data_IF_536171503911
#
_entry.id   IF_536171503911
#
_cell.length_a   1.000
_cell.length_b   1.000
_cell.length_c   1.000
_cell.angle_alpha   90.00
_cell.angle_beta   90.00
_cell.angle_gamma   90.00
#
_symmetry.space_group_name_H-M   'P 1'
#
loop_
_entity.id
_entity.type
_entity.pdbx_description
1 polymer ?
#
# COMPACT_ATOMS: atom_id res chain seq x y z
N UNK A 1 -67.43 23.87 85.20
CA UNK A 1 -66.72 22.64 85.43
C UNK A 1 -67.05 21.52 84.65
N UNK A 2 -66.32 21.04 83.89
CA UNK A 2 -65.23 21.17 83.52
C UNK A 2 -65.12 20.32 81.90
N UNK A 3 -64.18 20.43 80.92
CA UNK A 3 -63.65 20.26 79.44
C UNK A 3 -62.98 19.07 79.51
N UNK A 4 -63.36 18.19 78.89
CA UNK A 4 -62.73 17.21 78.52
C UNK A 4 -61.44 17.24 77.16
N UNK A 5 -60.22 17.31 77.23
CA UNK A 5 -59.41 17.46 76.90
C UNK A 5 -58.97 16.37 75.56
N UNK A 6 -58.63 17.49 74.53
CA UNK A 6 -58.53 16.18 72.94
C UNK A 6 -56.89 16.18 73.05
N UNK A 7 -57.16 14.88 73.62
CA UNK A 7 -55.19 14.04 74.11
C UNK A 7 -54.88 13.36 72.60
N UNK A 8 -53.99 13.63 71.81
CA UNK A 8 -53.63 12.81 70.11
C UNK A 8 -53.05 11.79 70.47
N UNK A 9 -53.20 10.34 70.22
CA UNK A 9 -53.06 9.41 70.20
C UNK A 9 -51.66 9.36 69.92
N UNK A 10 -50.73 8.06 70.97
CA UNK A 10 -49.78 8.22 70.56
C UNK A 10 -49.13 7.00 68.95
N UNK A 11 -50.19 6.43 68.86
CA UNK A 11 -50.51 5.62 67.52
C UNK A 11 -50.15 6.59 66.22
N UNK A 12 -50.44 8.15 66.42
CA UNK A 12 -50.68 9.08 65.23
C UNK A 12 -49.15 9.01 65.09
N UNK A 13 -48.14 9.09 65.74
CA UNK A 13 -46.78 9.26 65.50
C UNK A 13 -46.15 8.35 65.33
N UNK A 14 -46.41 6.63 65.45
CA UNK A 14 -45.66 5.83 64.77
C UNK A 14 -45.94 5.44 63.04
N UNK A 15 -46.99 6.16 62.76
CA UNK A 15 -47.14 5.96 61.58
C UNK A 15 -46.51 7.41 60.54
N UNK A 16 -45.79 8.18 61.51
CA UNK A 16 -44.87 9.39 60.53
C UNK A 16 -43.60 8.81 60.48
N UNK A 17 -42.73 8.26 61.61
CA UNK A 17 -41.72 7.75 61.31
C UNK A 17 -41.74 6.32 60.75
N UNK A 18 -42.73 6.25 60.33
CA UNK A 18 -42.35 5.17 58.56
C UNK A 18 -42.38 5.81 57.88
N UNK A 19 -41.94 6.99 57.53
CA UNK A 19 -42.18 7.94 55.76
C UNK A 19 -40.38 7.18 55.71
N UNK A 20 -40.11 6.57 54.44
CA UNK A 20 -39.81 5.56 54.67
C UNK A 20 -37.73 6.10 53.36
N UNK A 21 -36.54 6.75 54.21
CA UNK A 21 -35.67 7.35 53.39
C UNK A 21 -34.83 5.98 52.44
N UNK A 22 -35.40 4.71 52.97
CA UNK A 22 -35.09 3.69 52.25
C UNK A 22 -35.64 3.26 50.93
N UNK A 23 -36.93 3.42 50.76
CA UNK A 23 -37.40 3.91 49.07
C UNK A 23 -36.81 4.94 48.13
N UNK A 24 -36.73 6.33 48.93
CA UNK A 24 -35.86 7.08 48.87
C UNK A 24 -34.45 6.81 47.85
N UNK A 25 -33.62 6.16 48.61
CA UNK A 25 -32.45 4.82 48.25
C UNK A 25 -32.55 3.68 47.26
N UNK A 26 -33.61 3.43 47.17
CA UNK A 26 -34.06 2.18 46.52
C UNK A 26 -34.98 3.09 44.76
N UNK A 27 -35.56 4.08 45.14
CA UNK A 27 -35.92 4.46 43.81
C UNK A 27 -34.89 5.82 43.25
N UNK A 28 -33.70 6.33 44.10
CA UNK A 28 -32.93 6.70 43.38
C UNK A 28 -31.61 5.88 42.68
N UNK A 29 -31.36 4.67 43.53
CA UNK A 29 -31.10 3.27 42.76
C UNK A 29 -31.37 2.78 41.39
N UNK A 30 -33.10 2.52 41.55
CA UNK A 30 -33.62 2.41 40.41
C UNK A 30 -33.73 3.41 39.10
N UNK A 31 -33.76 4.39 39.21
CA UNK A 31 -33.62 5.24 38.37
C UNK A 31 -31.85 5.14 37.57
N UNK A 32 -30.99 5.62 38.33
CA UNK A 32 -29.67 5.47 38.36
C UNK A 32 -29.16 4.00 37.66
N UNK A 33 -30.22 2.80 37.76
CA UNK A 33 -29.72 1.16 37.25
C UNK A 33 -30.70 1.53 35.70
N UNK A 34 -31.93 2.16 35.41
CA UNK A 34 -32.42 2.46 34.52
C UNK A 34 -31.57 3.18 33.51
N UNK A 35 -30.91 4.52 34.23
CA UNK A 35 -30.00 5.07 33.01
C UNK A 35 -29.14 4.79 32.74
N UNK A 36 -28.19 3.71 33.46
CA UNK A 36 -27.47 2.84 32.88
C UNK A 36 -27.38 2.07 31.81
N UNK A 37 -28.84 1.14 32.19
CA UNK A 37 -29.30 0.31 30.70
C UNK A 37 -29.32 1.02 29.70
N UNK A 38 -29.90 2.50 29.93
CA UNK A 38 -30.28 3.57 28.55
C UNK A 38 -28.95 3.70 27.95
N UNK A 39 -28.18 4.23 28.95
CA UNK A 39 -26.81 3.98 28.21
C UNK A 39 -25.93 2.94 27.83
N UNK A 40 -26.34 2.12 28.48
CA UNK A 40 -25.69 0.94 28.00
C UNK A 40 -26.48 0.47 26.75
N UNK A 41 -27.32 0.87 26.28
CA UNK A 41 -27.99 -0.17 24.96
C UNK A 41 -27.43 0.92 23.62
N UNK A 42 -27.56 2.43 24.46
CA UNK A 42 -27.18 3.67 23.46
C UNK A 42 -25.88 2.81 23.10
N UNK A 43 -24.98 2.64 24.22
CA UNK A 43 -23.37 2.44 23.41
C UNK A 43 -23.78 1.27 22.72
N UNK A 44 -24.33 0.17 23.41
CA UNK A 44 -24.76 -0.75 22.34
C UNK A 44 -24.69 -0.88 21.03
N UNK A 45 -26.03 -0.10 20.39
CA UNK A 45 -26.43 0.17 19.15
C UNK A 45 -25.85 1.57 18.65
N UNK A 46 -23.94 2.16 18.98
CA UNK A 46 -23.91 3.03 18.85
C UNK A 46 -22.35 2.16 18.12
N UNK A 47 -22.37 1.85 17.16
CA UNK A 47 -21.45 0.72 16.12
C UNK A 47 -20.20 1.46 16.63
N UNK A 48 -19.38 1.66 16.72
CA UNK A 48 -17.90 2.06 16.99
C UNK A 48 -17.74 3.02 16.02
N UNK A 49 -17.47 4.49 16.16
CA UNK A 49 -17.51 5.03 14.39
C UNK A 49 -15.88 5.01 14.21
N UNK A 50 -14.98 5.03 15.43
CA UNK A 50 -13.66 4.12 14.87
C UNK A 50 -13.14 3.44 13.80
N UNK A 51 -14.10 1.99 13.65
CA UNK A 51 -13.72 0.95 13.02
C UNK A 51 -12.80 0.11 13.63
N UNK A 52 -12.41 -0.87 12.59
CA UNK A 52 -11.05 -1.41 12.79
C UNK A 52 -10.07 -0.84 12.04
N UNK A 53 -9.01 -0.36 12.81
CA UNK A 53 -7.82 0.99 12.27
C UNK A 53 -6.49 -0.52 11.88
N UNK A 54 -5.83 0.31 10.84
CA UNK A 54 -4.61 -0.39 11.09
C UNK A 54 -3.78 0.66 10.23
N UNK A 55 -2.47 0.32 10.39
CA UNK A 55 -1.36 1.25 10.25
C UNK A 55 -0.65 0.74 8.78
N UNK A 56 -0.44 1.91 7.96
CA UNK A 56 0.02 2.17 7.08
C UNK A 56 1.05 2.62 6.35
N UNK A 57 1.90 2.36 6.00
CA UNK A 57 3.15 3.79 5.27
C UNK A 57 3.01 4.28 4.04
N UNK A 58 2.99 5.46 4.33
CA UNK A 58 2.33 6.06 2.97
C UNK A 58 3.19 7.36 2.64
N UNK A 59 3.78 8.06 1.64
CA UNK A 59 4.88 8.73 0.82
C UNK A 59 4.54 9.88 1.79
N UNK A 60 5.35 11.03 2.44
CA UNK A 60 5.60 11.78 3.25
C UNK A 60 5.90 12.95 2.53
N UNK A 61 6.01 12.79 1.25
CA UNK A 61 6.61 13.62 0.10
C UNK A 61 5.79 13.54 -1.45
N UNK A 62 6.33 13.94 -2.79
CA UNK A 62 6.06 13.89 -3.93
C UNK A 62 7.73 12.87 -4.14
N UNK A 63 7.06 11.72 -4.56
CA UNK A 63 8.48 10.79 -5.14
C UNK A 63 8.80 10.27 -6.49
N UNK A 64 9.83 11.04 -7.37
CA UNK A 64 9.41 10.06 -8.60
C UNK A 64 9.99 8.62 -8.83
N UNK A 65 10.03 8.06 -10.03
CA UNK A 65 10.28 6.94 -10.47
C UNK A 65 11.70 6.86 -10.31
N UNK A 66 12.07 5.26 -9.98
CA UNK A 66 13.46 5.25 -9.53
C UNK A 66 14.00 5.66 -7.95
N UNK A 67 13.23 6.34 -7.51
CA UNK A 67 13.80 6.93 -6.14
C UNK A 67 13.97 5.68 -4.86
N UNK A 68 15.28 5.68 -4.75
CA UNK A 68 15.34 4.28 -3.42
C UNK A 68 14.60 4.93 -1.83
N UNK A 69 13.71 4.72 -1.60
CA UNK A 69 13.47 5.08 -0.31
C UNK A 69 14.19 5.45 1.03
N UNK A 70 14.14 6.24 1.73
CA UNK A 70 14.50 6.51 2.95
C UNK A 70 13.25 6.69 4.00
N UNK A 71 14.43 7.16 5.31
CA UNK A 71 13.44 6.98 6.69
C UNK A 71 12.61 8.66 6.58
N UNK A 72 12.94 9.76 5.55
CA UNK A 72 12.35 10.48 5.25
C UNK A 72 11.41 10.86 4.36
N UNK A 73 11.26 9.65 3.48
CA UNK A 73 9.82 9.83 2.39
C UNK A 73 8.92 8.84 3.05
N UNK A 74 8.76 8.02 4.23
CA UNK A 74 8.24 7.35 4.35
C UNK A 74 7.38 7.86 6.05
N UNK A 75 5.95 7.73 5.88
CA UNK A 75 5.25 8.41 7.57
C UNK A 75 3.93 6.86 7.50
N UNK A 76 4.24 6.69 8.71
CA UNK A 76 3.03 5.77 9.17
C UNK A 76 1.26 6.50 9.21
N UNK A 77 0.85 5.85 9.19
CA UNK A 77 -0.66 6.54 8.92
C UNK A 77 -1.44 5.42 9.46
N UNK A 78 -2.18 5.93 10.41
CA UNK A 78 -3.35 4.88 10.86
C UNK A 78 -4.64 5.11 10.31
N UNK A 79 -5.17 3.81 9.40
CA UNK A 79 -6.47 4.51 8.21
C UNK A 79 -7.43 3.13 8.54
N UNK A 80 -8.54 3.32 8.16
CA UNK A 80 -9.56 1.88 8.31
C UNK A 80 -9.48 1.10 7.75
N UNK A 81 -9.48 0.07 7.98
CA UNK A 81 -9.42 -1.38 7.34
C UNK A 81 -9.59 -1.38 6.26
N UNK A 82 -10.56 -0.90 6.08
CA UNK A 82 -12.08 -1.02 4.25
C UNK A 82 -11.62 -0.02 3.67
N UNK A 83 -10.70 1.21 4.16
CA UNK A 83 -9.99 2.21 2.64
C UNK A 83 -8.24 1.73 2.59
N UNK A 84 -7.88 1.02 3.32
CA UNK A 84 -6.31 0.26 2.75
C UNK A 84 -6.59 -0.18 1.70
N UNK A 85 -5.84 -0.15 0.28
CA UNK A 85 -5.30 -1.05 -0.26
C UNK A 85 -4.91 -2.97 -0.17
N UNK A 86 -5.36 -3.36 -0.74
CA UNK A 86 -4.67 -4.66 -0.74
C UNK A 86 -3.05 -4.76 -0.97
N UNK A 87 -2.41 -5.34 -0.43
CA UNK A 87 -0.83 -5.32 -0.22
C UNK A 87 -0.30 -4.56 0.43
N UNK A 88 -0.80 -3.28 0.82
CA UNK A 88 0.10 -2.13 1.67
C UNK A 88 1.08 -3.40 2.98
N UNK A 89 2.03 -1.90 3.21
CA UNK A 89 3.03 -2.12 3.72
C UNK A 89 3.09 -1.66 4.83
N UNK A 90 3.27 -2.33 6.42
CA UNK A 90 2.71 -1.74 7.37
C UNK A 90 4.21 -1.55 8.33
N UNK A 91 4.82 -2.52 7.91
CA UNK A 91 6.31 -2.53 8.63
C UNK A 91 7.68 -1.64 7.64
N UNK A 92 8.26 -0.58 7.87
CA UNK A 92 8.71 0.06 7.40
C UNK A 92 10.61 -0.10 6.55
N UNK A 93 10.63 -1.78 7.27
CA UNK A 93 11.62 -2.02 6.99
C UNK A 93 11.95 -2.83 6.15
N UNK A 94 10.86 -3.35 5.39
CA UNK A 94 10.16 -4.15 3.94
C UNK A 94 10.01 -2.47 3.13
N UNK A 95 9.88 -1.46 3.06
CA UNK A 95 10.02 -0.28 2.22
C UNK A 95 11.24 0.50 2.11
N UNK A 96 12.34 0.37 3.49
CA UNK A 96 13.16 0.80 3.20
C UNK A 96 13.96 0.83 2.20
N UNK A 97 15.23 1.61 1.44
CA UNK A 97 15.70 1.01 0.52
C UNK A 97 15.13 0.42 -0.59
N UNK A 98 14.03 -0.29 -0.94
CA UNK A 98 13.19 -0.25 -2.19
C UNK A 98 13.03 0.72 -2.88
N UNK A 99 13.31 0.62 -3.93
CA UNK A 99 12.83 1.32 -5.59
C UNK A 99 11.73 1.67 -5.73
N UNK A 100 11.25 2.61 -6.09
CA UNK A 100 9.98 3.48 -6.85
C UNK A 100 9.65 2.54 -7.99
N UNK A 101 8.49 2.18 -8.31
CA UNK A 101 8.61 1.70 -9.96
C UNK A 101 7.83 3.20 -10.73
N UNK A 102 7.51 3.87 -9.70
CA UNK A 102 5.97 4.50 -10.56
C UNK A 102 6.62 5.94 -9.88
N UNK A 103 6.05 7.25 -10.22
CA UNK A 103 5.77 8.18 -9.21
C UNK A 103 5.01 7.82 -8.35
N UNK A 104 4.73 8.57 -6.85
CA UNK A 104 4.37 8.42 -6.02
C UNK A 104 4.03 9.82 -5.18
N UNK A 105 2.61 10.08 -5.39
CA UNK A 105 2.15 11.08 -4.91
C UNK A 105 2.22 11.29 -2.97
N UNK A 106 2.45 12.42 -2.25
CA UNK A 106 2.32 12.57 -1.09
C UNK A 106 0.94 11.50 -0.11
N UNK A 107 0.95 10.73 0.65
CA UNK A 107 0.01 10.65 1.53
C UNK A 107 -0.62 9.33 0.63
N UNK A 108 0.03 9.02 -0.88
CA UNK A 108 0.10 7.65 -1.11
C UNK A 108 0.16 6.49 -0.08
N UNK A 109 -0.57 5.14 -0.24
CA UNK A 109 0.55 4.13 0.33
C UNK A 109 0.91 3.18 -0.27
N UNK A 110 2.15 2.84 0.28
CA UNK A 110 2.87 2.24 -0.14
C UNK A 110 2.69 0.58 -0.26
N UNK A 111 2.14 0.16 -1.34
CA UNK A 111 1.69 -1.11 -1.68
C UNK A 111 3.10 -2.14 -2.28
N UNK A 112 2.99 -3.44 -2.35
CA UNK A 112 3.88 -4.68 -2.61
C UNK A 112 4.37 -3.82 -4.18
N UNK A 113 3.13 -3.48 -4.91
CA UNK A 113 3.51 -3.38 -6.38
C UNK A 113 3.75 -2.27 -6.83
N UNK A 114 3.84 -1.21 -5.78
CA UNK A 114 4.64 0.09 -5.80
C UNK A 114 6.27 0.10 -5.81
N UNK A 115 7.05 -1.16 -5.28
CA UNK A 115 7.88 -1.28 -5.10
C UNK A 115 9.12 -2.49 -6.24
N UNK A 116 9.90 -2.35 -6.88
CA UNK A 116 10.65 -2.71 -7.88
C UNK A 116 11.07 -3.76 -7.01
N UNK A 117 10.08 -5.05 -6.73
CA UNK A 117 10.56 -6.12 -6.64
C UNK A 117 9.96 -7.39 -7.10
N UNK A 118 9.85 -8.35 -6.60
CA UNK A 118 9.33 -9.90 -7.58
C UNK A 118 8.05 -9.50 -7.39
N UNK A 119 7.43 -9.19 -6.30
CA UNK A 119 5.62 -8.80 -6.74
C UNK A 119 5.29 -7.98 -7.74
N UNK A 120 5.99 -7.30 -8.02
CA UNK A 120 6.00 -6.16 -9.11
C UNK A 120 5.71 -7.05 -10.17
N UNK A 121 6.85 -7.51 -10.48
CA UNK A 121 7.16 -8.87 -11.43
C UNK A 121 6.42 -9.90 -11.78
N UNK A 122 5.87 -10.30 -10.99
CA UNK A 122 4.48 -11.41 -10.78
C UNK A 122 3.16 -10.69 -11.23
N UNK A 123 3.09 -9.58 -10.67
CA UNK A 123 1.65 -9.18 -11.32
C UNK A 123 1.55 -8.38 -12.39
N UNK A 124 2.71 -8.23 -13.22
CA UNK A 124 2.39 -7.65 -14.51
C UNK A 124 3.03 -8.87 -15.21
N UNK A 125 4.10 -9.60 -15.00
CA UNK A 125 3.88 -10.66 -16.06
C UNK A 125 3.99 -12.10 -16.21
N UNK A 126 3.49 -12.23 -14.86
CA UNK A 126 2.86 -13.42 -14.41
C UNK A 126 3.24 -14.08 -13.32
N UNK A 127 3.36 -15.54 -12.69
CA UNK A 127 3.73 -16.05 -11.61
C UNK A 127 5.24 -16.68 -12.02
N UNK A 128 6.54 -15.93 -11.18
CA UNK A 128 7.30 -16.63 -10.92
C UNK A 128 8.42 -15.74 -12.01
N UNK A 129 7.80 -14.20 -12.91
CA UNK A 129 8.46 -13.30 -13.66
C UNK A 129 9.37 -12.71 -12.58
N UNK A 130 10.35 -12.24 -13.55
CA UNK A 130 11.59 -11.32 -13.35
C UNK A 130 11.82 -9.87 -14.45
N UNK A 131 12.44 -8.69 -13.69
CA UNK A 131 12.82 -7.81 -13.87
C UNK A 131 14.48 -8.14 -14.25
N UNK A 132 14.48 -7.68 -15.63
CA UNK A 132 15.57 -7.84 -16.20
C UNK A 132 15.58 -6.22 -16.74
N UNK A 133 16.71 -5.97 -16.86
CA UNK A 133 17.50 -4.72 -16.87
C UNK A 133 18.04 -4.43 -18.39
N UNK A 134 17.96 -3.92 -19.39
CA UNK A 134 18.01 -3.71 -20.88
C UNK A 134 18.60 -2.43 -21.36
N UNK A 135 20.00 -3.02 -22.00
CA UNK A 135 20.94 -1.65 -21.81
C UNK A 135 20.68 -1.53 -23.58
N UNK A 136 20.25 -0.40 -23.83
CA UNK A 136 19.26 -0.40 -25.65
C UNK A 136 20.88 -0.07 -26.15
N UNK A 137 20.82 -0.11 -27.45
CA UNK A 137 22.07 0.74 -28.67
C UNK A 137 21.70 1.78 -29.10
N UNK A 138 20.61 2.36 -28.91
CA UNK A 138 20.03 3.66 -29.35
C UNK A 138 18.61 4.53 -28.52
N UNK A 139 19.71 4.97 -28.11
CA UNK A 139 19.33 5.85 -26.62
C UNK A 139 17.70 6.94 -27.25
N UNK A 140 17.46 7.08 -28.58
CA UNK A 140 16.14 7.42 -29.02
C UNK A 140 15.02 6.69 -28.39
N UNK A 141 14.97 5.35 -29.16
CA UNK A 141 14.18 4.60 -28.55
C UNK A 141 13.68 4.65 -27.33
N UNK A 142 15.06 5.13 -26.90
CA UNK A 142 14.38 4.96 -24.93
C UNK A 142 13.29 6.35 -24.60
N UNK A 143 13.86 7.55 -25.70
CA UNK A 143 12.61 8.51 -25.24
C UNK A 143 11.32 8.51 -25.67
N UNK A 144 10.84 7.32 -26.44
CA UNK A 144 9.67 6.81 -27.28
C UNK A 144 8.81 6.33 -25.99
N UNK A 145 10.17 4.63 -25.38
CA UNK A 145 9.49 4.03 -24.42
C UNK A 145 8.82 4.45 -23.30
N UNK A 146 7.43 3.95 -22.83
CA UNK A 146 7.07 4.32 -21.43
C UNK A 146 6.67 3.62 -21.03
N UNK A 147 6.60 3.14 -19.38
CA UNK A 147 6.26 2.46 -18.45
C UNK A 147 4.84 1.69 -18.74
N UNK A 148 4.62 0.36 -18.94
CA UNK A 148 3.38 -0.23 -19.56
C UNK A 148 3.87 -1.02 -20.37
N UNK A 149 4.58 0.00 -21.34
CA UNK A 149 4.37 -0.85 -22.92
C UNK A 149 4.93 -2.01 -23.54
N UNK A 150 4.22 -2.32 -23.68
CA UNK A 150 4.76 -4.45 -24.03
C UNK A 150 5.54 -3.88 -25.46
N UNK A 151 6.33 -4.29 -25.44
CA UNK A 151 7.66 -4.70 -26.49
C UNK A 151 8.34 -6.41 -26.43
N UNK A 152 8.62 -6.57 -27.96
CA UNK A 152 9.26 -7.72 -28.47
C UNK A 152 11.24 -7.12 -28.12
N UNK A 153 11.88 -8.13 -27.86
CA UNK A 153 13.02 -7.97 -27.35
C UNK A 153 13.81 -8.94 -28.71
N UNK A 154 14.75 -8.39 -29.26
CA UNK A 154 15.44 -9.06 -30.42
C UNK A 154 16.80 -8.68 -29.96
N UNK A 155 17.81 -9.40 -30.26
CA UNK A 155 19.09 -9.39 -30.24
C UNK A 155 20.00 -9.39 -31.84
N UNK A 156 20.86 -9.00 -31.67
CA UNK A 156 21.64 -8.75 -32.86
C UNK A 156 22.46 -10.09 -33.08
N UNK A 157 23.12 -10.97 -34.23
CA UNK A 157 23.55 -11.98 -33.76
C UNK A 157 24.84 -11.77 -33.37
N UNK A 158 25.39 -12.79 -32.84
CA UNK A 158 26.74 -12.72 -31.69
C UNK A 158 27.58 -12.56 -33.32
N UNK A 159 28.92 -11.66 -33.06
CA UNK A 159 29.85 -11.41 -34.34
C UNK A 159 30.70 -12.86 -33.90
N UNK A 160 29.73 -14.07 -34.09
CA UNK A 160 30.39 -14.90 -35.06
C UNK A 160 30.93 -14.29 -37.09
N UNK A 161 32.20 -14.19 -37.18
CA UNK A 161 31.72 -14.18 -38.77
C UNK A 161 31.88 -15.24 -39.90
N UNK A 162 30.49 -15.40 -39.92
CA UNK A 162 30.11 -16.32 -40.93
C UNK A 162 29.85 -15.91 -42.06
N UNK A 163 30.99 -15.84 -43.34
CA UNK A 163 30.68 -14.72 -43.99
C UNK A 163 29.50 -15.14 -45.28
N UNK A 164 28.52 -15.54 -45.49
CA UNK A 164 27.72 -15.76 -45.80
C UNK A 164 26.06 -15.39 -45.57
N UNK A 165 25.73 -15.13 -44.22
CA UNK A 165 24.46 -15.21 -44.28
C UNK A 165 23.94 -13.50 -43.93
N UNK A 166 22.92 -13.03 -44.12
CA UNK A 166 22.46 -11.71 -43.55
C UNK A 166 22.04 -11.59 -42.46
N UNK A 167 22.95 -10.69 -41.69
CA UNK A 167 23.00 -10.44 -40.32
C UNK A 167 21.03 -10.57 -39.87
N UNK A 168 20.47 -11.36 -39.36
CA UNK A 168 18.91 -11.46 -39.28
C UNK A 168 19.08 -11.26 -37.51
N UNK A 169 18.63 -10.26 -36.80
CA UNK A 169 18.23 -9.97 -35.41
C UNK A 169 16.58 -11.35 -35.34
N UNK A 170 17.25 -11.79 -34.30
CA UNK A 170 16.84 -13.13 -33.63
C UNK A 170 15.51 -13.07 -32.49
N UNK A 171 14.24 -12.74 -32.45
CA UNK A 171 13.73 -12.33 -31.13
C UNK A 171 13.54 -13.21 -30.13
N UNK A 172 13.90 -12.62 -29.17
CA UNK A 172 14.32 -13.55 -27.70
C UNK A 172 13.44 -13.67 -26.98
N UNK A 173 12.93 -12.51 -26.70
CA UNK A 173 11.79 -12.58 -25.82
C UNK A 173 10.34 -11.50 -26.64
N UNK A 174 8.98 -12.16 -26.16
CA UNK A 174 8.08 -11.92 -26.95
C UNK A 174 7.01 -10.82 -25.87
N UNK A 175 6.24 -10.12 -25.79
CA UNK A 175 5.21 -9.53 -24.80
C UNK A 175 6.20 -9.02 -23.42
N UNK A 176 7.24 -8.75 -23.37
CA UNK A 176 8.07 -7.80 -22.27
C UNK A 176 6.98 -6.83 -21.86
N UNK A 177 7.50 -6.77 -20.36
CA UNK A 177 6.78 -5.25 -20.49
C UNK A 177 7.21 -4.38 -19.89
N UNK A 178 7.31 -3.13 -19.98
CA UNK A 178 8.26 -1.91 -19.68
C UNK A 178 8.03 -1.69 -18.04
N UNK A 179 8.85 -1.90 -16.84
CA UNK A 179 8.15 -1.46 -15.42
C UNK A 179 8.87 -0.37 -15.06
N UNK A 180 10.13 0.22 -15.77
CA UNK A 180 10.86 1.37 -15.70
C UNK A 180 11.53 1.60 -16.43
N UNK A 181 11.76 3.10 -16.80
CA UNK A 181 12.69 3.76 -17.82
C UNK A 181 13.73 4.63 -16.90
N UNK A 182 15.08 4.05 -16.98
CA UNK A 182 15.92 5.46 -16.72
C UNK A 182 16.25 6.42 -16.85
N UNK A 183 16.34 7.49 -15.92
CA UNK A 183 16.00 9.08 -16.28
C UNK A 183 17.40 9.48 -16.86
N UNK A 184 17.51 10.56 -18.37
CA UNK A 184 17.98 11.12 -18.86
C UNK A 184 18.89 11.93 -17.64
N UNK A 185 20.41 11.34 -17.37
CA UNK A 185 21.25 11.94 -15.89
C UNK A 185 21.37 13.70 -16.87
N UNK A 186 20.80 14.36 -16.26
CA UNK A 186 20.95 15.72 -16.34
C UNK A 186 22.74 16.75 -16.09
N UNK A 187 23.16 15.58 -15.65
CA UNK A 187 25.21 16.29 -14.96
C UNK A 187 26.33 15.54 -15.46
N UNK A 188 25.78 14.87 -16.35
CA UNK A 188 26.98 13.70 -16.53
C UNK A 188 26.79 13.63 -18.24
N UNK A 189 27.47 14.34 -19.10
CA UNK A 189 27.92 14.44 -20.61
C UNK A 189 28.93 13.19 -20.40
N UNK A 190 28.59 12.33 -20.17
CA UNK A 190 29.04 10.66 -20.64
C UNK A 190 28.02 10.28 -20.69
N UNK A 191 28.32 9.54 -22.25
CA UNK A 191 27.42 9.19 -23.24
C UNK A 191 27.01 7.75 -22.02
N UNK A 192 26.20 7.35 -21.40
CA UNK A 192 25.92 7.30 -20.00
C UNK A 192 24.90 5.86 -19.91
N UNK A 193 24.51 4.54 -21.02
CA UNK A 193 23.83 3.46 -20.61
C UNK A 193 22.21 3.94 -19.68
N UNK A 194 21.65 4.33 -20.97
CA UNK A 194 20.11 4.12 -20.09
C UNK A 194 19.33 3.42 -20.07
N UNK A 195 19.23 2.17 -18.94
CA UNK A 195 18.69 0.98 -19.06
C UNK A 195 17.09 1.05 -18.33
N UNK A 196 16.41 0.37 -19.32
CA UNK A 196 15.62 0.18 -19.49
C UNK A 196 15.00 -1.43 -18.81
N UNK A 197 14.00 -1.51 -17.20
CA UNK A 197 14.14 -2.42 -16.73
C UNK A 197 12.53 -3.14 -17.43
N UNK A 198 12.61 -4.03 -18.04
CA UNK A 198 11.01 -5.21 -18.45
C UNK A 198 11.20 -6.49 -17.37
N UNK A 199 9.82 -6.72 -17.19
CA UNK A 199 8.93 -7.88 -16.30
C UNK A 199 9.31 -8.59 -17.73
N UNK A 200 9.88 -9.97 -17.31
CA UNK A 200 9.40 -11.09 -18.41
C UNK A 200 9.04 -12.35 -17.13
N UNK A 201 8.03 -13.61 -18.22
CA UNK A 201 7.85 -14.47 -17.79
C UNK A 201 9.65 -15.57 -17.11
N UNK A 202 9.67 -16.44 -15.77
CA UNK A 202 11.17 -16.99 -15.47
C UNK A 202 11.81 -17.48 -16.98
N UNK A 203 10.42 -18.30 -17.20
CA UNK A 203 11.33 -19.13 -18.68
C UNK A 203 12.44 -18.14 -19.53
N UNK A 204 12.36 -16.81 -19.81
CA UNK A 204 12.48 -16.43 -20.87
C UNK A 204 13.88 -15.34 -20.62
N UNK A 205 13.25 -14.62 -19.18
CA UNK A 205 13.85 -14.06 -18.25
C UNK A 205 15.69 -14.47 -18.47
N UNK A 206 16.16 -15.63 -18.01
CA UNK A 206 17.45 -16.35 -17.93
C UNK A 206 18.04 -16.03 -19.63
N UNK A 207 17.33 -16.41 -20.34
CA UNK A 207 18.34 -16.09 -21.83
C UNK A 207 17.92 -14.56 -22.06
N UNK A 208 17.18 -13.84 -21.81
CA UNK A 208 16.96 -12.59 -22.29
C UNK A 208 18.34 -11.72 -21.43
N UNK A 209 18.05 -12.11 -20.23
CA UNK A 209 19.90 -11.82 -19.33
C UNK A 209 21.03 -12.08 -19.50
N UNK A 210 20.97 -13.36 -20.23
CA UNK A 210 21.84 -13.71 -21.03
C UNK A 210 22.64 -12.94 -22.09
N UNK A 211 21.65 -13.04 -23.27
CA UNK A 211 21.92 -12.38 -24.08
C UNK A 211 22.00 -10.89 -24.00
N UNK A 212 21.70 -10.25 -23.35
CA UNK A 212 21.67 -8.60 -22.73
C UNK A 212 23.82 -8.23 -22.60
N UNK A 213 23.76 -9.38 -21.53
CA UNK A 213 25.33 -9.13 -21.84
C UNK A 213 26.04 -9.27 -22.73
N UNK A 214 25.94 -10.33 -23.72
CA UNK A 214 27.10 -10.06 -24.62
C UNK A 214 26.72 -10.30 -26.25
N UNK A 215 25.43 -9.44 -26.08
CA UNK A 215 25.09 -8.34 -27.72
C UNK A 215 24.11 -7.45 -27.59
N UNK A 216 24.57 -7.00 -28.68
CA UNK A 216 23.58 -5.45 -28.69
C UNK A 216 22.02 -6.19 -28.40
N UNK A 217 20.77 -5.05 -27.93
CA UNK A 217 19.77 -5.61 -27.73
C UNK A 217 19.06 -4.49 -28.46
N UNK A 218 17.52 -4.63 -29.01
CA UNK A 218 16.67 -3.69 -29.66
C UNK A 218 15.72 -4.15 -29.27
N UNK A 219 14.71 -3.34 -29.37
CA UNK A 219 12.99 -3.70 -28.97
C UNK A 219 12.34 -3.16 -30.02
N UNK A 220 10.83 -3.90 -30.48
CA UNK A 220 9.79 -3.89 -31.05
C UNK A 220 8.46 -2.82 -30.02
N UNK A 221 7.89 -1.80 -30.68
CA UNK A 221 6.73 -1.38 -29.93
C UNK A 221 5.42 -2.25 -30.63
N UNK A 222 4.54 -2.34 -29.80
CA UNK A 222 3.27 -2.91 -30.51
C UNK A 222 2.47 -1.86 -30.72
#
# INVERSE_FOLDING_TARGET
MREPTLNPSLLSRISTVWRPDWTRTLLARRVAAGGLVVLAGVAALRSNPEGDRVDVLVAARDLGPGTALTAADVRVESRLATTVPDGSQADPHAVLGATLAGPTRRGEVFTDVRLLNSRLAESTAGPGARIVPLHLTDDALVDLIRVGDVVDVLAAPANEPQPLAPAMSRVIATDAIVVLVSAKSRLQSSEGDRVVLVALPARVANTVAGSALGQAVTLTLH
#
